data_IF_063911722779
#
_entry.id   IF_063911722779
#
_cell.length_a   1.000
_cell.length_b   1.000
_cell.length_c   1.000
_cell.angle_alpha   90.00
_cell.angle_beta   90.00
_cell.angle_gamma   90.00
#
_symmetry.space_group_name_H-M   'P 1'
#
loop_
_entity.id
_entity.type
_entity.pdbx_description
1 polymer ?
#
# COMPACT_ATOMS: atom_id res chain seq x y z
N UNK A 1 -12.37 -9.58 10.61
CA UNK A 1 -11.98 -9.23 9.18
C UNK A 1 -12.78 -10.84 8.18
N UNK A 2 -11.83 -10.71 6.89
CA UNK A 2 -12.41 -11.50 5.80
C UNK A 2 -11.56 -13.12 5.87
N UNK A 3 -10.60 -13.32 7.34
CA UNK A 3 -10.03 -13.98 7.29
C UNK A 3 -10.67 -14.76 8.20
N UNK A 4 -11.46 -14.13 9.19
CA UNK A 4 -11.98 -15.03 10.41
C UNK A 4 -13.51 -15.04 9.74
N UNK A 5 -13.96 -14.87 8.68
CA UNK A 5 -14.85 -15.07 7.71
C UNK A 5 -14.97 -16.11 7.10
N UNK A 6 -13.77 -16.86 6.89
CA UNK A 6 -13.72 -18.28 6.17
C UNK A 6 -13.86 -17.61 4.45
N UNK A 7 -14.02 -16.88 4.13
CA UNK A 7 -14.42 -16.33 2.67
C UNK A 7 -12.93 -17.33 1.67
N UNK A 8 -11.76 -16.66 1.97
CA UNK A 8 -10.69 -17.14 1.05
C UNK A 8 -10.59 -18.76 1.49
N UNK A 9 -10.61 -19.19 2.00
CA UNK A 9 -11.47 -21.03 2.12
C UNK A 9 -12.24 -21.47 1.52
N UNK A 10 -13.32 -20.64 1.52
CA UNK A 10 -14.42 -21.25 0.75
C UNK A 10 -14.76 -21.27 -0.75
N UNK A 11 -13.34 -20.18 -0.94
CA UNK A 11 -12.99 -20.19 -2.79
C UNK A 11 -11.40 -20.89 -2.80
N UNK A 12 -11.11 -22.30 -2.16
CA UNK A 12 -9.90 -22.70 -2.01
C UNK A 12 -8.67 -22.06 -2.07
N UNK A 13 -8.83 -20.89 -1.75
CA UNK A 13 -7.36 -19.97 -1.28
C UNK A 13 -6.88 -20.11 0.30
N UNK A 14 -5.28 -20.76 0.12
CA UNK A 14 -5.03 -20.50 1.78
C UNK A 14 -3.95 -19.40 1.87
N UNK A 15 -4.61 -17.94 2.13
CA UNK A 15 -3.86 -17.12 2.75
C UNK A 15 -3.42 -16.18 3.59
N UNK A 16 -2.52 -16.31 4.02
CA UNK A 16 -1.34 -15.59 5.30
C UNK A 16 -1.52 -13.81 4.62
N UNK A 17 -2.03 -13.13 5.66
CA UNK A 17 -1.86 -11.80 5.69
C UNK A 17 -0.40 -11.22 6.78
N UNK A 18 0.38 -10.61 5.71
CA UNK A 18 1.57 -10.30 6.45
C UNK A 18 1.62 -8.50 6.88
N UNK A 19 1.63 -8.40 8.30
CA UNK A 19 1.16 -7.08 8.24
C UNK A 19 2.43 -6.44 8.09
N UNK A 20 2.39 -5.01 7.48
CA UNK A 20 3.53 -3.93 7.02
C UNK A 20 4.23 -3.21 8.10
N UNK A 21 5.24 -3.59 8.26
CA UNK A 21 5.93 -2.23 9.18
C UNK A 21 6.61 -0.38 8.55
N UNK A 22 6.99 0.29 9.56
CA UNK A 22 7.46 1.41 8.53
C UNK A 22 9.19 1.19 7.90
N UNK A 23 9.79 -0.19 8.25
CA UNK A 23 10.75 -0.66 7.00
C UNK A 23 10.22 -1.82 6.30
N UNK A 24 9.12 -2.09 6.05
CA UNK A 24 8.30 -3.05 4.97
C UNK A 24 8.00 -2.06 3.77
N UNK A 25 9.20 -3.13 2.56
CA UNK A 25 9.39 -2.48 0.99
C UNK A 25 8.18 -3.44 0.12
N UNK A 26 6.50 -3.13 -0.03
CA UNK A 26 5.72 -4.20 -0.31
C UNK A 26 6.47 -4.28 -1.67
N UNK A 27 6.81 -3.47 -2.84
CA UNK A 27 7.42 -3.86 -3.86
C UNK A 27 8.93 -4.85 -3.81
N UNK A 28 9.61 -4.64 -2.86
CA UNK A 28 10.39 -5.73 -2.89
C UNK A 28 10.12 -6.83 -2.12
N UNK A 29 9.20 -6.83 -1.34
CA UNK A 29 8.54 -8.09 -1.23
C UNK A 29 8.26 -8.84 -2.56
N UNK A 30 7.26 -8.22 -3.16
CA UNK A 30 6.90 -9.36 -4.36
C UNK A 30 7.89 -9.25 -5.81
N UNK A 31 8.88 -8.60 -5.59
CA UNK A 31 9.94 -8.85 -6.64
C UNK A 31 10.91 -9.69 -6.49
N UNK A 32 11.13 -9.80 -5.24
CA UNK A 32 11.86 -10.99 -4.43
C UNK A 32 11.15 -12.26 -4.23
N UNK A 33 10.37 -12.61 -4.58
CA UNK A 33 9.08 -13.59 -4.55
C UNK A 33 8.93 -13.82 -2.94
N UNK A 34 8.51 -13.11 -1.70
CA UNK A 34 8.49 -13.16 -0.88
C UNK A 34 6.84 -13.21 -0.63
N UNK A 35 6.33 -12.54 -1.32
CA UNK A 35 4.49 -12.22 -1.55
C UNK A 35 4.11 -12.43 -2.55
N UNK A 36 2.60 -12.95 -3.04
CA UNK A 36 2.10 -13.07 -4.20
C UNK A 36 1.26 -11.28 -4.67
N UNK A 37 0.70 -11.30 -3.84
CA UNK A 37 0.14 -9.67 -3.41
C UNK A 37 0.83 -8.75 -2.67
N UNK A 38 0.17 -7.68 -3.04
CA UNK A 38 0.59 -6.29 -2.12
C UNK A 38 0.07 -4.94 -1.88
N UNK A 39 -0.71 -4.62 -1.05
CA UNK A 39 -1.05 -2.61 -1.45
C UNK A 39 -0.62 -2.02 -0.81
N UNK A 40 -0.09 -0.84 -2.17
CA UNK A 40 0.84 -0.12 -1.42
C UNK A 40 0.03 1.11 -2.26
N UNK A 41 0.81 2.56 -1.71
CA UNK A 41 0.10 3.81 -1.95
C UNK A 41 0.60 3.59 -3.85
N UNK A 42 0.08 5.36 -4.29
CA UNK A 42 0.40 5.21 -5.64
C UNK A 42 1.62 5.40 -6.20
N UNK A 43 2.82 5.94 -5.31
CA UNK A 43 4.06 5.57 -5.20
C UNK A 43 4.20 4.02 -6.63
N UNK A 44 3.87 3.16 -6.67
CA UNK A 44 3.68 2.10 -6.84
C UNK A 44 4.28 1.93 -8.56
N UNK A 45 3.53 2.97 -9.01
CA UNK A 45 3.72 3.61 -10.35
C UNK A 45 4.76 4.14 -10.81
N UNK A 46 5.86 4.53 -9.80
CA UNK A 46 7.11 5.19 -9.92
C UNK A 46 8.09 3.80 -10.48
N UNK A 47 8.10 2.93 -9.17
CA UNK A 47 8.47 1.28 -9.65
C UNK A 47 8.28 0.69 -10.58
N UNK A 48 6.75 0.28 -11.34
CA UNK A 48 6.81 0.77 -12.56
C UNK A 48 7.49 1.16 -13.87
N UNK A 49 7.40 2.42 -13.87
CA UNK A 49 8.17 2.86 -14.94
C UNK A 49 9.30 2.92 -15.01
N UNK A 50 10.41 2.67 -13.75
CA UNK A 50 11.47 2.51 -13.65
C UNK A 50 11.95 0.96 -13.57
N UNK A 51 11.04 -0.20 -14.42
CA UNK A 51 10.98 -1.42 -14.65
C UNK A 51 10.70 -2.35 -13.74
N UNK A 52 10.45 -2.25 -12.75
CA UNK A 52 9.97 -3.19 -11.93
C UNK A 52 8.84 -4.17 -12.49
N UNK A 53 9.06 -5.11 -12.14
CA UNK A 53 7.89 -6.17 -12.49
C UNK A 53 6.95 -6.70 -11.71
N UNK A 54 6.21 -5.66 -11.63
CA UNK A 54 4.94 -5.64 -10.72
C UNK A 54 3.69 -5.24 -11.91
N UNK A 55 2.71 -5.89 -11.55
CA UNK A 55 1.38 -5.60 -12.27
C UNK A 55 0.01 -4.53 -11.34
N UNK A 56 -0.31 -3.72 -11.63
CA UNK A 56 -1.19 -2.87 -10.58
C UNK A 56 -2.43 -3.59 -11.19
N UNK A 57 -3.53 -4.12 -10.41
CA UNK A 57 -4.75 -5.05 -10.34
C UNK A 57 -6.03 -4.14 -10.21
N UNK A 58 -5.66 -3.27 -9.31
CA UNK A 58 -6.49 -2.35 -9.24
C UNK A 58 -6.35 -1.36 -7.64
N UNK A 59 -7.25 -0.22 -8.25
CA UNK A 59 -7.33 0.96 -6.79
C UNK A 59 -8.44 1.23 -5.80
N UNK A 60 -7.88 0.15 -4.55
CA UNK A 60 -9.02 -0.11 -3.52
C UNK A 60 -9.63 1.08 -2.74
N UNK A 61 -8.27 2.31 -2.73
CA UNK A 61 -8.92 3.89 -2.62
C UNK A 61 -8.83 4.09 -3.72
N UNK A 62 -10.46 4.88 -4.36
CA UNK A 62 -10.51 6.01 -5.48
C UNK A 62 -8.94 7.35 -4.83
N UNK A 63 -9.75 7.46 -3.33
CA UNK A 63 -8.80 9.13 -3.41
C UNK A 63 -7.65 8.61 -2.18
N UNK A 64 -6.48 9.54 -2.53
CA UNK A 64 -5.40 9.62 -1.28
C UNK A 64 -5.90 10.02 -0.24
N UNK A 65 -5.80 9.26 1.08
CA UNK A 65 -5.79 10.02 2.30
C UNK A 65 -4.07 10.32 2.61
N UNK A 66 -3.29 10.50 1.95
CA UNK A 66 -2.19 11.45 1.91
C UNK A 66 -1.98 13.27 2.38
N UNK A 67 -2.63 13.33 3.72
CA UNK A 67 -2.47 15.23 4.22
C UNK A 67 -1.33 14.95 4.77
N UNK A 68 -1.11 16.24 5.13
CA UNK A 68 -0.13 17.13 6.04
C UNK A 68 -1.24 17.09 7.72
N UNK A 69 -0.38 16.57 8.75
CA UNK A 69 -1.43 16.96 10.13
C UNK A 69 0.10 17.53 10.65
N UNK A 70 -0.66 18.86 11.17
CA UNK A 70 0.52 19.15 12.55
C UNK A 70 -0.51 20.53 13.35
N UNK A 71 0.16 20.44 13.98
CA UNK A 71 -0.13 21.27 15.67
C UNK A 71 0.58 22.39 15.28
N UNK A 72 0.22 23.25 14.07
CA UNK A 72 0.70 24.91 14.07
C UNK A 72 -0.85 25.36 13.74
N UNK A 73 -1.35 26.04 14.60
CA UNK A 73 -2.27 27.32 14.45
C UNK A 73 -2.44 28.66 13.22
N UNK A 74 -1.48 28.29 12.94
CA UNK A 74 -0.85 29.56 11.76
C UNK A 74 -0.78 28.87 10.90
N UNK A 75 -0.30 27.38 10.35
CA UNK A 75 -0.10 27.10 9.22
C UNK A 75 -1.55 26.75 8.27
N UNK A 76 -1.47 27.74 6.86
CA UNK A 76 -2.51 27.99 6.13
C UNK A 76 -2.26 27.26 5.19
N UNK A 77 -0.81 27.42 3.90
CA UNK A 77 -1.30 26.92 3.26
C UNK A 77 0.13 26.61 2.81
N UNK A 78 1.52 25.33 2.01
CA UNK A 78 2.60 24.72 2.00
C UNK A 78 3.59 25.99 1.96
N UNK A 79 3.79 27.19 1.40
CA UNK A 79 4.23 28.32 1.98
C UNK A 79 4.92 28.49 3.03
N UNK A 80 3.86 28.19 3.92
CA UNK A 80 3.99 29.00 5.90
C UNK A 80 4.21 27.45 6.30
N UNK A 81 4.98 26.22 5.60
CA UNK A 81 5.08 24.95 6.65
C UNK A 81 6.75 25.73 7.48
N UNK A 82 6.98 25.06 8.55
CA UNK A 82 7.73 24.99 9.37
C UNK A 82 9.42 24.60 8.53
#
# INVERSE_FOLDING_TARGET
>A
MVLEKGRYAKEGLSVTLVEADASTRVNRELVEGRAEYGVNASEILVGRAAGSDIVVLGAIFQHSPLVVVARAPDLKAPDNMP
#
